data_IF_444719402784
#
_entry.id   IF_444719402784
#
_cell.length_a   1.000
_cell.length_b   1.000
_cell.length_c   1.000
_cell.angle_alpha   90.00
_cell.angle_beta   90.00
_cell.angle_gamma   90.00
#
_symmetry.space_group_name_H-M   'P 1'
#
loop_
_entity.id
_entity.type
_entity.pdbx_description
1 polymer ?
#
# COMPACT_ATOMS: atom_id res chain seq x y z
N UNK A 1 0.38 9.30 -8.40
CA UNK A 1 -0.59 8.27 -7.55
C UNK A 1 -0.26 7.01 -8.22
N UNK A 2 -0.57 6.02 -7.26
CA UNK A 2 0.00 4.60 -8.12
C UNK A 2 -1.38 4.12 -8.47
N UNK A 3 -0.92 3.16 -9.66
CA UNK A 3 -1.86 2.73 -10.16
C UNK A 3 -2.01 0.72 -9.59
N UNK A 4 -2.96 0.06 -9.52
CA UNK A 4 -2.91 -1.23 -9.26
C UNK A 4 -1.87 -2.30 -10.02
N UNK A 5 -1.22 -1.69 -11.09
CA UNK A 5 -0.03 -2.98 -11.69
C UNK A 5 1.21 -2.43 -11.04
N UNK A 6 1.18 -1.20 -10.97
CA UNK A 6 2.25 -0.68 -10.34
C UNK A 6 2.30 -1.01 -8.96
N UNK A 7 1.58 -1.27 -7.92
CA UNK A 7 1.60 -1.71 -6.65
C UNK A 7 1.78 -2.85 -7.11
N UNK A 8 0.75 -3.88 -7.48
CA UNK A 8 0.99 -4.71 -7.66
C UNK A 8 2.57 -5.67 -8.00
N UNK A 9 3.56 -4.78 -8.62
CA UNK A 9 4.93 -4.85 -8.68
C UNK A 9 5.62 -4.56 -7.95
N UNK A 10 5.52 -3.76 -6.75
CA UNK A 10 6.31 -3.31 -5.69
C UNK A 10 6.22 -4.86 -4.60
N UNK A 11 7.32 -4.51 -4.08
CA UNK A 11 7.62 -4.87 -3.12
C UNK A 11 7.28 -4.97 -1.47
N UNK A 12 6.80 -6.11 -0.55
CA UNK A 12 5.93 -5.73 0.72
C UNK A 12 6.42 -4.55 1.08
N UNK A 13 7.89 -4.47 1.22
CA UNK A 13 8.50 -3.28 2.10
C UNK A 13 8.46 -2.34 2.02
N UNK A 14 7.98 -1.62 0.48
CA UNK A 14 7.86 -0.65 -0.22
C UNK A 14 6.36 -0.03 -0.37
N UNK A 15 5.73 -1.03 -0.05
CA UNK A 15 4.04 -0.50 0.30
C UNK A 15 3.82 -0.64 1.53
N UNK A 16 5.06 -1.29 2.41
CA UNK A 16 4.97 -0.70 3.68
C UNK A 16 5.04 0.66 4.41
N UNK A 17 5.54 1.18 3.35
CA UNK A 17 6.61 2.63 3.26
C UNK A 17 5.43 3.59 3.10
N UNK A 18 5.17 3.39 1.78
CA UNK A 18 4.04 3.94 1.17
C UNK A 18 2.96 4.03 2.07
N UNK A 19 2.02 3.18 1.98
CA UNK A 19 1.20 2.89 3.14
C UNK A 19 1.48 4.00 3.97
N UNK A 20 2.46 3.77 5.17
CA UNK A 20 2.99 4.59 6.30
C UNK A 20 2.66 6.12 5.92
N UNK A 21 3.49 6.36 4.62
CA UNK A 21 3.20 8.19 4.45
C UNK A 21 2.04 8.56 3.73
N UNK A 22 1.45 7.77 3.46
CA UNK A 22 0.02 7.97 3.44
C UNK A 22 -1.18 7.71 4.69
N UNK A 23 -0.37 7.21 6.04
CA UNK A 23 -1.36 7.74 7.05
C UNK A 23 -1.72 6.90 7.50
N UNK A 24 -2.02 5.60 6.67
CA UNK A 24 -2.75 4.03 7.18
C UNK A 24 -1.90 3.30 8.38
N UNK A 25 -2.73 3.20 9.46
CA UNK A 25 -2.63 2.47 10.60
C UNK A 25 -1.94 1.04 10.22
N UNK A 26 -1.69 0.69 11.03
CA UNK A 26 -1.37 -1.28 11.10
C UNK A 26 -0.80 -1.87 9.42
N UNK A 27 0.24 -1.05 9.30
CA UNK A 27 0.28 -1.39 7.93
C UNK A 27 1.67 -3.15 8.20
N UNK A 28 2.14 -2.93 9.15
CA UNK A 28 2.60 -4.53 9.25
C UNK A 28 1.94 -5.24 9.71
N UNK A 29 0.91 -5.17 9.96
CA UNK A 29 -0.31 -6.19 9.85
C UNK A 29 -0.74 -6.88 8.86
N UNK A 30 -1.06 -5.92 7.78
CA UNK A 30 -1.41 -6.17 6.10
C UNK A 30 -0.87 -7.07 5.95
N UNK A 31 -1.39 -7.79 4.50
CA UNK A 31 -0.89 -8.71 3.67
C UNK A 31 -0.60 -7.81 2.43
N UNK A 32 -0.03 -8.14 1.08
CA UNK A 32 0.51 -7.48 0.21
C UNK A 32 -1.16 -6.68 -0.44
N UNK A 33 -1.91 -8.02 -0.68
CA UNK A 33 -3.58 -8.08 -1.37
C UNK A 33 -4.05 -6.29 -0.42
N UNK A 34 -3.87 -6.46 0.56
CA UNK A 34 -4.65 -5.28 1.76
C UNK A 34 -3.87 -4.08 1.62
N UNK A 35 -2.22 -4.46 1.47
CA UNK A 35 -1.96 -3.00 1.15
C UNK A 35 -2.11 -2.71 0.30
N UNK A 36 -2.07 -3.27 -1.06
CA UNK A 36 -2.08 -2.70 -2.56
C UNK A 36 -3.78 -2.02 -2.46
N UNK A 37 -4.91 -2.42 -1.86
CA UNK A 37 -5.82 -1.86 -1.37
C UNK A 37 -6.04 -0.99 -0.52
N UNK A 38 -5.56 -1.01 0.05
CA UNK A 38 -5.23 0.66 1.39
C UNK A 38 -4.58 1.09 0.72
N UNK A 39 -3.48 1.22 -0.34
CA UNK A 39 -3.12 2.46 -0.51
C UNK A 39 -3.96 2.35 -1.53
N UNK A 40 -4.70 2.25 -2.41
CA UNK A 40 -5.49 2.83 -3.54
C UNK A 40 -6.95 3.42 -2.74
N UNK A 41 -7.30 3.41 -2.38
CA UNK A 41 -8.36 3.41 -1.69
C UNK A 41 -7.79 5.10 -0.45
N UNK A 42 -6.89 5.08 -0.20
CA UNK A 42 -6.38 6.23 0.51
C UNK A 42 -5.87 7.49 -0.42
N UNK A 43 -5.56 7.13 -1.45
CA UNK A 43 -5.18 7.88 -2.35
C UNK A 43 -6.40 8.56 -3.22
N UNK A 44 -7.23 7.99 -3.49
CA UNK A 44 -8.59 7.92 -3.73
C UNK A 44 -8.93 9.62 -3.01
#
# INVERSE_FOLDING_TARGET
>A
MFDIIELNGKKVAELRQIASKLGIARVDKLKKQDLVYSILDEQA
#
